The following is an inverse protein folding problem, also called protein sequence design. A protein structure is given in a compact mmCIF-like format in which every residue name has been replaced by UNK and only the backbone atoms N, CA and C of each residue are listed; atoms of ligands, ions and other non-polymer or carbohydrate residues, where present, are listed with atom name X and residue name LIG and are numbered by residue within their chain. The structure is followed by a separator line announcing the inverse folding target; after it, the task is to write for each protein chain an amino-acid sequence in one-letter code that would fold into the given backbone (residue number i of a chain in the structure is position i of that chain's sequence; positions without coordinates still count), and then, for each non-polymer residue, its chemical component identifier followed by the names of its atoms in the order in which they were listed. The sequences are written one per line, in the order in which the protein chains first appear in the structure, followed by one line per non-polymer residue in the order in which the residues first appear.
data_IF_761102478059
#
_entry.id   IF_761102478059
#
_cell.length_a   1.000
_cell.length_b   1.000
_cell.length_c   1.000
_cell.angle_alpha   90.00
_cell.angle_beta   90.00
_cell.angle_gamma   90.00
#
_symmetry.space_group_name_H-M   'P 1'
#
loop_
_entity.id
_entity.type
_entity.pdbx_description
1 polymer ?
#
# COMPACT_ATOMS: atom_id res chain seq x y z
N UNK A 1 1.14 0.36 5.69
CA UNK A 1 1.55 1.45 4.50
C UNK A 1 2.05 0.71 3.37
N UNK A 2 1.90 1.09 2.05
CA UNK A 2 2.11 0.93 0.59
C UNK A 2 2.64 2.45 0.10
N UNK A 3 3.96 1.75 -0.49
CA UNK A 3 4.72 2.97 -1.57
C UNK A 3 4.84 2.05 -3.18
N UNK A 4 4.58 2.95 -3.99
CA UNK A 4 4.93 2.15 -5.61
C UNK A 4 5.30 3.38 -6.36
N UNK A 5 6.05 3.06 -7.58
CA UNK A 5 5.97 4.21 -8.90
C UNK A 5 6.33 3.64 -9.95
N UNK A 6 5.84 4.15 -10.94
CA UNK A 6 6.56 3.29 -12.14
C UNK A 6 5.26 4.58 -13.33
N UNK A 7 5.48 3.73 -14.52
CA UNK A 7 4.57 4.40 -15.72
C UNK A 7 3.46 3.83 -16.42
N UNK A 8 2.55 4.55 -16.12
CA UNK A 8 0.86 4.18 -17.11
C UNK A 8 0.84 4.90 -17.92
N UNK A 9 0.38 4.70 -19.07
CA UNK A 9 -0.27 4.85 -20.23
C UNK A 9 0.87 6.57 -20.70
N UNK A 10 2.15 6.76 -20.59
CA UNK A 10 3.53 7.28 -20.42
C UNK A 10 3.47 8.33 -19.69
N UNK A 11 2.85 8.13 -18.49
CA UNK A 11 2.67 9.16 -17.53
C UNK A 11 3.45 8.65 -16.31
N UNK A 12 4.04 9.34 -15.47
CA UNK A 12 4.39 9.01 -14.07
C UNK A 12 3.84 8.70 -13.11
N UNK A 13 3.23 7.53 -12.32
CA UNK A 13 2.60 7.47 -11.36
C UNK A 13 3.28 6.50 -9.98
N UNK A 14 2.94 7.38 -9.27
CA UNK A 14 3.16 7.21 -7.83
C UNK A 14 2.23 6.88 -6.64
N UNK A 15 2.25 6.38 -5.88
CA UNK A 15 1.10 5.79 -4.50
C UNK A 15 1.85 5.87 -3.18
N UNK A 16 1.40 6.74 -2.43
CA UNK A 16 1.65 6.44 -0.89
C UNK A 16 0.48 6.24 -0.34
N UNK A 17 0.27 5.11 0.30
CA UNK A 17 -1.29 5.13 1.28
C UNK A 17 -0.65 4.08 2.77
N UNK A 18 -1.07 4.99 3.69
CA UNK A 18 -1.00 4.40 5.05
C UNK A 18 -2.45 4.16 5.75
N UNK A 19 -2.58 3.20 6.47
CA UNK A 19 -3.72 3.02 7.58
C UNK A 19 -3.49 2.96 9.00
N UNK A 20 -4.41 3.49 9.94
CA UNK A 20 -3.85 3.46 11.23
C UNK A 20 -3.30 4.29 12.04
N UNK A 21 -2.21 4.85 11.42
CA UNK A 21 -0.87 5.90 11.77
C UNK A 21 -1.57 7.12 12.33
N UNK A 22 -2.33 7.66 11.26
CA UNK A 22 -3.12 8.97 11.71
C UNK A 22 -4.82 8.79 12.05
N UNK A 23 -5.21 7.91 12.58
CA UNK A 23 -6.71 7.78 12.37
C UNK A 23 -7.01 8.23 13.80
N UNK A 24 -8.25 8.88 13.74
CA UNK A 24 -8.72 9.70 14.93
C UNK A 24 -7.90 11.03 14.48
N UNK A 25 -6.74 11.28 14.31
CA UNK A 25 -5.89 12.67 13.54
C UNK A 25 -6.69 13.98 13.02
N UNK A 26 -7.29 13.47 12.15
CA UNK A 26 -8.28 14.64 11.03
C UNK A 26 -7.30 14.72 9.76
N UNK A 27 -5.99 13.85 9.67
CA UNK A 27 -5.59 13.64 8.53
C UNK A 27 -5.15 12.14 8.26
N UNK A 28 -4.89 12.25 7.16
CA UNK A 28 -4.10 10.58 6.78
C UNK A 28 -3.16 11.00 5.62
N UNK A 29 -2.21 9.97 5.48
CA UNK A 29 -0.57 10.19 4.52
C UNK A 29 -1.09 9.76 3.57
N UNK A 30 -2.47 9.48 2.92
CA UNK A 30 -2.70 9.32 1.36
C UNK A 30 -2.25 9.93 0.51
N UNK A 31 -1.44 9.77 -1.09
CA UNK A 31 -1.30 10.79 -1.65
C UNK A 31 -1.04 9.63 -3.07
N UNK A 32 -1.57 10.04 -4.31
CA UNK A 32 -1.49 9.90 -5.56
C UNK A 32 -0.29 10.84 -6.38
N UNK A 33 0.33 10.42 -7.17
CA UNK A 33 1.83 11.77 -7.59
C UNK A 33 1.08 11.07 -9.51
N UNK A 34 1.22 12.01 -9.83
CA UNK A 34 0.76 12.22 -11.35
C UNK A 34 2.11 13.28 -11.86
N UNK A 35 2.98 12.32 -12.66
CA UNK A 35 3.70 13.36 -13.86
C UNK A 35 4.92 14.36 -12.48
N UNK A 36 5.12 14.20 -11.33
CA UNK A 36 5.66 15.22 -10.07
C UNK A 36 4.40 15.64 -9.38
N UNK A 37 2.81 15.94 -9.80
CA UNK A 37 1.96 16.46 -9.25
C UNK A 37 1.53 15.74 -7.96
N UNK A 38 1.35 15.90 -6.93
CA UNK A 38 0.70 15.00 -5.51
C UNK A 38 -0.71 15.30 -5.44
N UNK A 39 -1.36 14.86 -5.24
CA UNK A 39 -2.48 15.06 -5.29
C UNK A 39 -2.78 13.29 -3.65
N UNK A 40 -3.54 14.79 -2.75
CA UNK A 40 -3.83 14.05 -1.20
C UNK A 40 -4.97 13.72 -1.25
N UNK A 41 -5.11 12.55 -0.88
CA UNK A 41 -6.40 11.64 -0.41
C UNK A 41 -6.59 12.15 0.86
N UNK A 42 -7.69 12.47 1.14
CA UNK A 42 -8.44 12.68 2.31
C UNK A 42 -8.80 11.73 3.21
N UNK A 43 -9.26 10.63 2.41
CA UNK A 43 -10.30 9.45 2.74
C UNK A 43 -9.08 8.23 3.51
N UNK A 44 -9.80 7.41 4.16
CA UNK A 44 -9.29 6.28 5.15
C UNK A 44 -9.23 5.32 3.89
N UNK A 45 -8.26 4.46 4.18
CA UNK A 45 -7.79 3.16 3.26
C UNK A 45 -7.27 1.98 3.66
N UNK A 46 -8.34 1.03 3.59
CA UNK A 46 -8.04 -0.08 4.69
C UNK A 46 -7.03 -0.83 3.49
N UNK A 47 -6.59 -1.81 4.34
CA UNK A 47 -5.57 -2.94 3.87
C UNK A 47 -6.19 -4.47 4.44
N UNK A 48 -6.66 -5.05 3.44
CA UNK A 48 -7.26 -6.54 3.64
C UNK A 48 -6.20 -7.65 2.43
N UNK A 49 -5.50 -8.64 3.26
CA UNK A 49 -4.95 -9.42 3.23
C UNK A 49 -4.92 -10.52 3.78
N UNK A 50 -4.45 -11.60 3.00
CA UNK A 50 -4.70 -13.06 3.95
C UNK A 50 -3.23 -13.18 5.28
N UNK A 51 -3.44 -12.90 6.26
CA UNK A 51 -2.71 -13.16 7.31
C UNK A 51 -2.25 -14.71 7.12
N UNK A 52 -2.64 -15.59 7.09
CA UNK A 52 -2.43 -17.08 6.99
C UNK A 52 -1.45 -17.34 5.53
N UNK A 53 -1.42 -16.49 4.48
CA UNK A 53 -0.66 -16.59 3.29
C UNK A 53 -0.44 -15.42 2.49
N UNK A 54 0.52 -14.27 3.04
CA UNK A 54 0.93 -12.84 2.61
C UNK A 54 1.16 -13.01 1.18
N UNK A 55 1.21 -14.04 0.08
CA UNK A 55 1.39 -14.02 -1.21
C UNK A 55 -0.07 -13.49 -1.81
N UNK A 56 -0.81 -14.14 -1.08
CA UNK A 56 -2.18 -13.69 -2.45
C UNK A 56 -2.03 -12.29 -2.06
N UNK A 57 -3.25 -11.95 -3.23
CA UNK A 57 -3.20 -10.11 -3.31
C UNK A 57 -3.49 -9.78 -2.02
N UNK A 58 -2.73 -8.22 -1.75
CA UNK A 58 -3.04 -7.37 -0.52
C UNK A 58 -4.21 -6.20 -1.86
N UNK A 59 -5.24 -5.94 -1.03
CA UNK A 59 -6.37 -4.80 -1.87
C UNK A 59 -6.34 -3.65 -0.72
N UNK A 60 -6.15 -2.94 -1.02
CA UNK A 60 -6.46 -1.34 -0.59
C UNK A 60 -7.47 -0.29 -1.20
N UNK A 61 -8.52 -0.39 -0.19
CA UNK A 61 -9.59 0.03 -0.72
C UNK A 61 -9.56 1.49 0.49
N UNK A 62 -10.87 2.43 -0.45
CA UNK A 62 -11.25 3.80 -0.03
C UNK A 62 -11.67 5.05 -0.54
N UNK A 63 -12.21 5.83 -0.36
CA UNK A 63 -13.05 6.14 -1.10
C UNK A 63 -11.69 6.67 -2.48
N UNK A 64 -12.64 6.40 -3.59
CA UNK A 64 -12.26 6.77 -4.35
C UNK A 64 -10.57 5.87 -4.45
N UNK A 65 -10.26 5.27 -4.24
CA UNK A 65 -8.85 4.08 -3.99
C UNK A 65 -9.43 3.00 -4.31
N UNK A 66 -8.83 1.57 -5.02
CA UNK A 66 -9.35 0.47 -5.09
C UNK A 66 -8.09 0.23 -5.66
N UNK A 67 -7.48 -0.44 -4.89
CA UNK A 67 -5.74 -0.83 -5.86
C UNK A 67 -5.31 -2.36 -5.05
N UNK A 68 -4.73 -3.19 -6.33
CA UNK A 68 -4.61 -4.46 -5.40
C UNK A 68 -2.93 -5.05 -5.88
N UNK A 69 -2.47 -4.93 -5.00
CA UNK A 69 -1.23 -5.50 -4.78
C UNK A 69 -1.38 -7.26 -5.23
N UNK A 70 -0.57 -7.40 -6.40
CA UNK A 70 -0.31 -8.98 -6.28
C UNK A 70 1.67 -9.13 -6.33
N UNK A 71 1.95 -9.53 -4.92
CA UNK A 71 3.51 -9.93 -4.90
C UNK A 71 4.18 -10.96 -5.46
N UNK A 72 5.67 -10.47 -6.10
CA UNK A 72 6.07 -11.46 -6.71
C UNK A 72 7.36 -12.45 -5.70
N UNK A 73 7.56 -11.18 -4.41
CA UNK A 73 8.34 -11.54 -3.23
C UNK A 73 7.40 -11.46 -1.33
N UNK A 74 8.38 -11.65 -0.54
CA UNK A 74 7.46 -11.23 0.58
C UNK A 74 8.67 -11.60 1.51
N UNK A 75 8.75 -10.58 2.20
CA UNK A 75 9.77 -10.49 3.54
C UNK A 75 8.98 -10.46 4.75
N UNK A 76 9.18 -11.53 5.72
CA UNK A 76 8.52 -11.36 7.46
C UNK A 76 9.35 -12.01 8.20
N UNK A 77 9.29 -11.29 9.41
CA UNK A 77 10.00 -11.65 10.51
C UNK A 77 10.05 -12.74 10.96
N UNK A 78 11.32 -13.50 11.06
CA UNK A 78 11.37 -14.45 11.63
C UNK A 78 10.20 -15.19 12.69
N UNK A 79 10.05 -16.53 13.24
CA UNK A 79 9.31 -16.55 14.05
C UNK A 79 9.35 -16.44 15.52
N UNK A 80 10.51 -16.80 15.44
CA UNK A 80 11.72 -16.57 17.19
C UNK A 80 11.38 -15.27 17.47
N UNK A 81 11.20 -14.61 16.82
CA UNK A 81 11.59 -12.86 16.68
C UNK A 81 10.07 -11.82 16.89
N UNK A 82 9.06 -12.87 16.58
CA UNK A 82 7.95 -12.21 16.22
C UNK A 82 7.30 -11.37 17.80
N UNK A 83 7.74 -12.55 18.81
CA UNK A 83 7.55 -11.40 20.39
C UNK A 83 8.21 -10.07 20.69
N UNK A 84 9.05 -9.63 20.01
CA UNK A 84 10.21 -8.56 19.63
C UNK A 84 9.27 -7.44 18.21
N UNK A 85 7.82 -8.02 17.98
CA UNK A 85 7.67 -7.35 16.71
C UNK A 85 7.28 -7.82 15.39
N UNK A 86 6.34 -7.74 14.60
CA UNK A 86 5.99 -8.78 13.46
C UNK A 86 5.82 -7.81 12.20
N UNK A 87 6.56 -7.77 11.55
CA UNK A 87 6.94 -7.12 10.17
C UNK A 87 6.10 -8.33 9.39
N UNK A 88 5.80 -7.78 8.30
CA UNK A 88 5.34 -8.43 6.97
C UNK A 88 5.57 -7.17 6.12
N UNK A 89 6.06 -7.44 4.48
CA UNK A 89 6.33 -6.55 3.68
C UNK A 89 6.44 -7.58 2.33
N UNK A 90 4.97 -7.16 1.42
CA UNK A 90 4.92 -7.81 0.23
C UNK A 90 5.66 -6.89 -0.66
N UNK A 91 6.38 -7.27 -2.02
CA UNK A 91 6.96 -6.62 -2.80
C UNK A 91 6.28 -6.94 -4.36
N UNK A 92 5.73 -6.11 -4.60
CA UNK A 92 5.05 -6.03 -6.59
C UNK A 92 4.45 -5.49 -6.88
N UNK A 93 3.64 -5.73 -7.81
CA UNK A 93 3.06 -4.82 -8.83
C UNK A 93 1.19 -4.58 -8.24
N UNK A 94 1.06 -3.23 -8.44
CA UNK A 94 0.05 -2.69 -7.79
C UNK A 94 -0.66 -2.85 -9.55
N UNK A 95 -2.27 -3.11 -9.10
CA UNK A 95 -2.92 -2.85 -10.72
C UNK A 95 -4.04 -1.94 -9.89
N UNK A 96 -5.45 -1.17 -10.82
CA UNK A 96 -6.83 -0.78 -10.39
C UNK A 96 -6.73 0.83 -10.28
N UNK A 97 -7.04 1.44 -9.26
CA UNK A 97 -7.46 2.92 -10.03
C UNK A 97 -7.51 4.10 -8.65
N UNK A 98 -7.08 5.18 -8.37
CA UNK A 98 -7.04 6.31 -7.33
C UNK A 98 -7.82 7.02 -8.01
N UNK A 99 -9.12 7.59 -7.99
CA UNK A 99 -9.78 8.53 -8.40
C UNK A 99 -9.75 8.10 -10.02
N UNK A 100 -9.89 8.87 -11.39
CA UNK A 100 -9.67 8.90 -12.34
C UNK A 100 -8.11 8.35 -12.72
N UNK A 101 -6.93 8.31 -11.93
CA UNK A 101 -5.72 7.54 -11.92
C UNK A 101 -5.82 6.09 -12.62
N UNK A 102 -5.64 5.73 -13.63
CA UNK A 102 -4.87 4.01 -13.48
C UNK A 102 -3.59 3.49 -13.23
N UNK A 103 -3.75 2.62 -12.45
CA UNK A 103 -2.43 1.74 -11.64
C UNK A 103 -2.47 0.46 -12.83
N UNK A 104 -1.53 0.32 -13.45
CA UNK A 104 -1.17 -0.94 -14.03
C UNK A 104 0.20 -1.22 -14.08
N UNK A 105 0.29 -2.48 -13.56
CA UNK A 105 1.77 -2.41 -13.32
C UNK A 105 2.78 -1.73 -12.57
N UNK A 106 2.34 -1.19 -11.69
CA UNK A 106 3.02 -0.40 -10.93
C UNK A 106 3.97 -0.37 -9.70
N UNK A 107 5.30 -0.99 -9.73
CA UNK A 107 6.05 -1.67 -8.76
C UNK A 107 6.39 -1.11 -7.33
N UNK A 108 6.44 -1.70 -6.19
CA UNK A 108 6.29 -1.27 -5.37
C UNK A 108 6.10 -2.52 -4.27
N UNK A 109 5.56 -1.63 -2.92
CA UNK A 109 5.47 -2.41 -1.72
C UNK A 109 4.58 -2.08 -0.85
N UNK A 110 4.11 -3.74 -0.01
CA UNK A 110 2.60 -2.67 1.00
C UNK A 110 2.78 -3.97 2.33
N UNK A 111 3.30 -2.77 3.22
CA UNK A 111 3.61 -3.28 4.58
C UNK A 111 2.42 -3.57 5.77
N UNK A 112 2.48 -4.04 6.97
CA UNK A 112 1.90 -4.62 8.05
C UNK A 112 3.08 -4.38 9.11
N UNK A 113 3.05 -3.24 9.76
CA UNK A 113 4.26 -3.75 11.37
C UNK A 113 3.33 -3.49 12.41
N UNK A 114 3.60 -4.59 13.37
CA UNK A 114 3.53 -4.66 14.63
C UNK A 114 4.08 -4.60 15.38
N UNK A 115 4.32 -3.38 15.84
CA UNK A 115 5.47 -3.05 16.84
C UNK A 115 5.04 -3.07 18.09
N UNK A 116 6.05 -3.13 19.24
CA UNK A 116 5.79 -3.53 20.77
C UNK A 116 6.84 -2.49 21.15
N UNK A 117 6.44 -1.40 22.10
CA UNK A 117 7.44 -0.78 22.84
C UNK A 117 7.25 -0.62 24.23
#
# INVERSE_FOLDING_TARGET
WACGAGTVDGRRVGLNLGARWTDGGGATENAVIVDGHLTKLAQHVDFAWDRRDPRRPWRLRGDGVDVTLTPDHVEATPAWLRPLGDLRVAFGRFAGHVGDVRVDGVQGWAEELHAIW
#
